data_IF_034715002558
#
_entry.id   IF_034715002558
#
_cell.length_a   1.000
_cell.length_b   1.000
_cell.length_c   1.000
_cell.angle_alpha   90.00
_cell.angle_beta   90.00
_cell.angle_gamma   90.00
#
_symmetry.space_group_name_H-M   'P 1'
#
loop_
_entity.id
_entity.type
_entity.pdbx_description
1 polymer ?
#
# COMPACT_ATOMS: atom_id res chain seq x y z
N UNK A 1 11.34 -21.47 -23.78
CA UNK A 1 12.80 -20.69 -23.57
C UNK A 1 13.63 -21.57 -22.99
N UNK A 2 14.93 -21.81 -23.19
CA UNK A 2 15.74 -22.73 -23.04
C UNK A 2 16.52 -22.26 -21.25
N UNK A 3 16.45 -22.85 -19.81
CA UNK A 3 16.55 -22.45 -18.57
C UNK A 3 18.34 -22.89 -19.15
N UNK A 4 19.49 -21.74 -19.17
CA UNK A 4 20.49 -21.90 -18.80
C UNK A 4 21.04 -22.20 -17.91
N UNK A 5 21.57 -23.25 -17.04
CA UNK A 5 22.12 -23.86 -15.80
C UNK A 5 23.42 -22.99 -15.86
N UNK A 6 23.54 -21.99 -15.29
CA UNK A 6 24.97 -21.38 -15.04
C UNK A 6 25.24 -22.05 -13.71
N UNK A 7 26.19 -23.08 -13.01
CA UNK A 7 26.66 -23.11 -12.56
C UNK A 7 28.01 -22.93 -12.50
N UNK A 8 28.26 -21.63 -12.17
CA UNK A 8 29.78 -20.90 -11.86
C UNK A 8 30.63 -21.49 -10.76
N UNK A 9 31.08 -22.83 -10.99
CA UNK A 9 32.37 -23.01 -10.05
C UNK A 9 33.68 -22.23 -10.08
N UNK A 10 33.61 -20.92 -9.54
CA UNK A 10 34.98 -20.69 -9.70
C UNK A 10 36.04 -20.97 -8.31
N UNK A 11 36.80 -21.71 -8.53
CA UNK A 11 37.78 -22.28 -7.37
C UNK A 11 38.40 -20.68 -7.35
N UNK A 12 38.34 -20.36 -5.53
CA UNK A 12 39.27 -19.28 -5.16
C UNK A 12 39.01 -18.59 -3.79
N UNK A 13 40.05 -18.84 -3.27
CA UNK A 13 40.03 -17.69 -2.05
C UNK A 13 39.62 -17.87 -0.79
N UNK A 14 40.11 -18.84 0.35
CA UNK A 14 40.12 -18.45 1.56
C UNK A 14 40.38 -16.75 1.89
N UNK A 15 38.72 -16.52 1.85
CA UNK A 15 39.06 -15.05 3.35
C UNK A 15 38.04 -15.20 4.72
N UNK A 16 37.98 -15.15 5.86
CA UNK A 16 37.09 -14.91 6.93
C UNK A 16 36.06 -13.85 6.94
N UNK A 17 34.77 -14.21 7.33
CA UNK A 17 33.58 -13.68 7.39
C UNK A 17 32.69 -14.02 7.97
N UNK A 18 32.04 -13.73 8.59
CA UNK A 18 30.30 -13.83 9.07
C UNK A 18 29.32 -14.68 7.88
N UNK A 19 28.37 -15.99 7.90
CA UNK A 19 27.58 -16.66 7.85
C UNK A 19 26.92 -15.88 7.65
N UNK A 20 26.31 -14.94 6.68
CA UNK A 20 24.99 -14.36 6.95
C UNK A 20 24.12 -14.89 5.89
N UNK A 21 23.31 -16.13 5.66
CA UNK A 21 22.37 -16.61 4.53
C UNK A 21 21.24 -15.47 4.81
N UNK A 22 21.13 -14.13 3.85
CA UNK A 22 20.00 -13.68 3.42
C UNK A 22 18.90 -14.22 3.24
N UNK A 23 17.98 -14.97 3.23
CA UNK A 23 16.81 -15.62 2.90
C UNK A 23 15.45 -14.22 1.90
N UNK A 24 16.11 -13.97 0.79
CA UNK A 24 15.14 -13.26 0.15
C UNK A 24 13.70 -14.31 -0.05
N UNK A 25 12.94 -13.64 1.31
CA UNK A 25 11.97 -13.97 1.38
C UNK A 25 11.27 -13.10 0.25
N UNK A 26 11.05 -14.19 -0.31
CA UNK A 26 9.82 -14.32 -2.13
C UNK A 26 8.82 -14.12 -1.55
N UNK A 27 8.22 -12.69 -1.45
CA UNK A 27 6.82 -12.27 -0.99
C UNK A 27 5.90 -13.08 -2.57
N UNK A 28 5.23 -14.21 -1.85
CA UNK A 28 4.40 -14.73 -2.27
C UNK A 28 3.09 -13.60 -2.90
N UNK A 29 3.26 -13.40 -4.29
CA UNK A 29 2.57 -13.31 -4.54
C UNK A 29 1.68 -13.43 -5.00
N UNK A 30 0.21 -13.43 -3.54
CA UNK A 30 -1.12 -13.99 -3.63
C UNK A 30 -1.72 -13.30 -5.06
N UNK A 31 -2.46 -14.38 -5.75
CA UNK A 31 -3.32 -13.05 -6.31
C UNK A 31 -4.35 -12.28 -5.66
N UNK A 32 -3.27 -11.17 -5.95
CA UNK A 32 -4.12 -9.80 -5.41
C UNK A 32 -5.42 -9.24 -6.61
N UNK A 33 -6.57 -10.08 -6.87
CA UNK A 33 -7.89 -9.71 -7.06
C UNK A 33 -7.55 -8.00 -6.89
N UNK A 34 -7.69 -7.46 -8.97
CA UNK A 34 -7.26 -6.07 -9.00
C UNK A 34 -8.43 -5.41 -7.65
N UNK A 35 -8.44 -4.53 -6.99
CA UNK A 35 -9.56 -4.27 -5.76
C UNK A 35 -10.54 -3.06 -6.96
N UNK A 36 -11.14 -3.36 -7.19
CA UNK A 36 -12.88 -2.94 -7.82
C UNK A 36 -13.10 -1.55 -7.51
N UNK A 37 -12.25 -1.11 -6.79
CA UNK A 37 -12.74 0.49 -6.21
C UNK A 37 -12.22 2.18 -7.26
N UNK A 38 -12.72 2.55 -7.40
CA UNK A 38 -12.38 3.82 -8.24
C UNK A 38 -11.13 4.48 -7.52
N UNK A 39 -10.50 4.90 -8.03
CA UNK A 39 -9.00 5.78 -8.07
C UNK A 39 -9.59 7.31 -8.20
N UNK A 40 -9.70 7.82 -6.43
CA UNK A 40 -9.53 9.48 -6.45
C UNK A 40 -8.40 10.14 -6.06
N UNK A 41 -7.35 10.61 -7.28
CA UNK A 41 -6.39 11.15 -6.77
C UNK A 41 -6.05 12.44 -6.24
N UNK A 42 -5.41 12.94 -5.33
CA UNK A 42 -4.94 13.86 -4.55
C UNK A 42 -4.21 14.76 -5.02
N UNK A 43 -3.46 15.41 -4.07
CA UNK A 43 -2.28 16.19 -4.56
C UNK A 43 -1.17 16.14 -3.58
N UNK A 44 -1.55 15.98 -2.57
CA UNK A 44 -0.50 15.79 -1.15
C UNK A 44 0.36 14.98 -1.93
N UNK A 45 1.56 14.76 -1.25
CA UNK A 45 2.88 14.10 -1.02
C UNK A 45 3.10 12.96 -0.15
N UNK A 46 3.21 11.75 -0.53
CA UNK A 46 3.30 10.64 0.28
C UNK A 46 4.87 9.82 -0.54
N UNK A 47 5.33 8.98 0.40
CA UNK A 47 6.62 7.54 0.05
C UNK A 47 5.84 6.64 0.18
N UNK A 48 4.68 5.97 1.00
CA UNK A 48 4.24 4.65 0.89
C UNK A 48 2.53 4.94 1.74
N UNK A 49 1.31 3.99 1.28
CA UNK A 49 0.20 4.32 1.44
C UNK A 49 0.08 4.79 3.50
N UNK A 50 1.03 4.12 3.81
CA UNK A 50 1.29 4.81 5.46
C UNK A 50 1.12 6.03 5.62
N UNK A 51 1.34 6.56 4.60
CA UNK A 51 1.60 8.37 4.63
C UNK A 51 0.20 8.85 4.76
N UNK A 52 -0.87 8.30 3.97
CA UNK A 52 -1.82 8.81 3.55
C UNK A 52 -2.92 8.44 4.95
N UNK A 53 -3.91 9.03 5.27
CA UNK A 53 -4.92 9.14 5.72
C UNK A 53 -6.38 9.99 5.20
N UNK A 54 -7.58 9.33 5.78
CA UNK A 54 -8.41 9.63 4.93
C UNK A 54 -8.58 11.78 5.40
N UNK A 55 -9.32 12.03 4.33
CA UNK A 55 -9.38 13.75 4.75
C UNK A 55 -10.49 13.82 5.36
N UNK A 56 -11.82 12.83 5.83
CA UNK A 56 -12.94 13.42 6.91
C UNK A 56 -12.87 12.16 8.06
N UNK A 57 -13.66 12.64 8.82
CA UNK A 57 -13.68 11.75 9.91
C UNK A 57 -14.90 10.63 9.81
N UNK A 58 -15.55 10.71 8.71
CA UNK A 58 -16.66 10.15 8.63
C UNK A 58 -17.10 9.89 7.28
N UNK A 59 -17.54 8.88 6.16
CA UNK A 59 -17.68 8.52 5.18
C UNK A 59 -16.62 9.13 3.70
N UNK A 60 -15.11 9.17 4.31
CA UNK A 60 -14.43 9.84 3.32
C UNK A 60 -14.30 9.48 2.02
N UNK A 61 -13.92 10.05 1.23
CA UNK A 61 -13.95 10.05 0.09
C UNK A 61 -12.69 10.75 -0.76
N UNK A 62 -12.12 11.22 -0.14
CA UNK A 62 -10.19 11.57 -0.64
C UNK A 62 -9.31 11.19 0.64
N UNK A 63 -8.10 11.28 0.55
CA UNK A 63 -7.02 10.82 1.06
C UNK A 63 -5.94 12.10 1.48
N UNK A 64 -5.28 12.42 2.29
CA UNK A 64 -4.24 13.61 2.49
C UNK A 64 -3.14 12.95 3.33
N UNK A 65 -1.96 13.85 3.32
CA UNK A 65 -1.16 13.42 4.17
C UNK A 65 -1.04 13.10 5.50
N UNK A 66 -0.48 12.42 6.17
CA UNK A 66 -0.92 12.56 7.83
C UNK A 66 -0.45 14.09 8.45
N UNK A 67 0.31 14.38 8.07
CA UNK A 67 0.16 15.67 8.55
C UNK A 67 -0.50 17.29 8.27
N UNK A 68 -1.97 16.38 7.37
CA UNK A 68 -2.86 17.43 7.10
C UNK A 68 -4.43 16.45 7.79
N UNK A 69 -3.94 15.81 8.49
CA UNK A 69 -5.03 14.44 9.42
C UNK A 69 -6.23 15.64 9.56
N UNK A 70 -7.22 15.56 10.00
CA UNK A 70 -8.14 15.74 10.37
C UNK A 70 -7.96 15.71 11.61
N UNK A 71 -8.48 16.39 13.26
CA UNK A 71 -8.73 15.69 14.75
C UNK A 71 -9.86 15.25 13.96
N UNK A 72 -10.61 13.72 14.94
CA UNK A 72 -11.12 12.71 14.55
C UNK A 72 -11.59 12.12 16.29
N UNK A 73 -10.77 12.80 16.91
CA UNK A 73 -11.34 11.98 18.57
C UNK A 73 -12.84 12.08 19.19
N UNK A 74 -13.18 13.05 19.15
CA UNK A 74 -14.30 13.31 19.46
C UNK A 74 -15.64 13.42 19.01
N UNK A 75 -15.68 12.83 17.44
CA UNK A 75 -16.85 12.29 16.83
C UNK A 75 -16.88 11.27 16.16
N UNK A 76 -18.35 10.92 16.44
CA UNK A 76 -18.88 9.55 16.12
C UNK A 76 -19.61 9.66 15.28
N UNK A 77 -19.08 8.74 14.32
CA UNK A 77 -20.03 8.08 13.03
C UNK A 77 -20.72 7.08 12.90
N UNK A 78 -21.53 7.31 12.05
CA UNK A 78 -22.34 6.28 11.43
C UNK A 78 -21.79 5.32 11.47
N UNK A 79 -22.66 3.78 11.76
CA UNK A 79 -22.30 2.53 11.21
C UNK A 79 -22.47 1.80 10.31
N UNK A 80 -22.49 3.35 8.92
CA UNK A 80 -22.70 2.57 7.82
C UNK A 80 -21.56 2.79 6.64
N UNK A 81 -21.82 1.82 5.89
CA UNK A 81 -21.22 1.36 4.94
C UNK A 81 -21.80 2.20 3.97
N UNK A 82 -20.91 3.41 3.60
CA UNK A 82 -21.44 4.06 2.49
C UNK A 82 -20.87 3.78 1.10
N UNK A 83 -21.66 4.00 0.19
CA UNK A 83 -20.90 3.39 -1.26
C UNK A 83 -20.07 4.73 -1.95
N UNK A 84 -19.24 4.42 -2.52
CA UNK A 84 -18.41 5.91 -3.03
C UNK A 84 -17.33 6.82 -1.62
N UNK A 85 -17.39 5.55 -0.93
CA UNK A 85 -16.30 5.90 -0.21
C UNK A 85 -15.20 5.65 0.82
N UNK A 86 -14.21 5.81 1.31
CA UNK A 86 -13.34 4.09 1.90
C UNK A 86 -13.80 3.35 3.03
N UNK A 87 -15.31 3.65 3.58
CA UNK A 87 -15.99 2.52 4.40
C UNK A 87 -16.01 1.28 3.35
N UNK A 88 -15.69 0.29 4.37
CA UNK A 88 -16.24 -0.85 4.27
C UNK A 88 -15.35 -1.63 3.39
N UNK A 89 -14.21 -1.14 3.03
CA UNK A 89 -13.11 -2.12 1.94
C UNK A 89 -12.44 -0.95 1.33
N UNK A 90 -12.58 0.27 0.95
CA UNK A 90 -11.41 1.62 1.21
C UNK A 90 -10.33 1.63 1.37
N UNK A 91 -9.77 2.14 0.90
CA UNK A 91 -8.01 2.48 1.43
C UNK A 91 -7.46 4.16 1.23
N UNK A 92 -6.58 4.36 1.87
CA UNK A 92 -5.40 5.34 0.87
C UNK A 92 -4.56 4.78 0.78
N UNK A 93 -3.66 5.09 -0.41
CA UNK A 93 -2.74 4.50 -1.02
C UNK A 93 -1.87 5.86 -1.49
N UNK A 94 -0.40 5.41 -1.75
CA UNK A 94 0.00 6.37 -2.27
C UNK A 94 0.47 6.26 -3.76
N UNK A 95 0.24 6.77 -5.01
CA UNK A 95 0.31 6.58 -6.02
C UNK A 95 0.70 8.08 -6.77
N UNK A 96 2.17 7.20 -7.44
CA UNK A 96 2.61 8.28 -8.53
C UNK A 96 3.05 9.58 -7.69
N UNK A 97 3.48 8.88 -6.22
CA UNK A 97 4.08 10.23 -4.70
C UNK A 97 2.85 10.72 -4.81
N UNK A 98 1.63 10.25 -4.99
CA UNK A 98 0.59 11.23 -4.26
C UNK A 98 -0.40 10.03 -3.56
N UNK A 99 -1.17 10.78 -2.28
CA UNK A 99 -2.33 10.23 -1.90
C UNK A 99 -3.73 10.61 -2.45
N UNK A 100 -4.22 8.82 -2.49
CA UNK A 100 -5.34 8.37 -3.36
C UNK A 100 -6.27 7.85 -2.85
N UNK A 101 -6.88 8.22 -2.71
CA UNK A 101 -8.29 7.07 -2.37
C UNK A 101 -8.61 6.25 -3.38
N UNK A 102 -8.96 4.59 -2.58
CA UNK A 102 -9.34 3.44 -3.40
C UNK A 102 -10.95 3.56 -2.79
N UNK A 103 -11.93 4.07 -3.45
CA UNK A 103 -13.03 4.00 -2.84
C UNK A 103 -13.65 2.63 -3.08
N UNK A 104 -14.39 2.67 -1.82
CA UNK A 104 -15.58 1.27 -2.38
C UNK A 104 -17.10 1.18 -3.53
N UNK A 105 -16.72 0.94 -4.43
CA UNK A 105 -17.75 1.41 -5.86
C UNK A 105 -18.92 0.13 -5.96
N UNK A 106 -18.52 -0.59 -5.45
CA UNK A 106 -19.40 -2.23 -5.13
C UNK A 106 -20.66 -2.64 -4.09
N UNK A 107 -22.14 -2.36 -4.66
CA UNK A 107 -22.94 -3.06 -3.58
C UNK A 107 -23.49 -4.57 -4.60
#
# INVERSE_FOLDING_TARGET
MRKLWVCTLSLGALLLGASGCSKKTDQATSPVQPPTGSIVNGSEPCQSDADCVPASCCHPTACVAKASAPECGDIMCTQECRKGTLDCGGACLCVDGKCAARLNDLN
#
